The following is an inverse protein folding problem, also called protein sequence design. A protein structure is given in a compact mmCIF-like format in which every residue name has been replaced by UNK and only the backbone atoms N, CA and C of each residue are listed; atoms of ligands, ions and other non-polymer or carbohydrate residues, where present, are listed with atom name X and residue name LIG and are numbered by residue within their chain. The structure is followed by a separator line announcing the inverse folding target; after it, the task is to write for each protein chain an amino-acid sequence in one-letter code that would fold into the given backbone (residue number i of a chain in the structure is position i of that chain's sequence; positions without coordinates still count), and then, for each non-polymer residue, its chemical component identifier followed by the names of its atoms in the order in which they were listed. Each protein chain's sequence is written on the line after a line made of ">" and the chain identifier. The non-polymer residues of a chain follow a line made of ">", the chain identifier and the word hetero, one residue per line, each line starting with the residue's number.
data_IF_488877652065
#
_entry.id   IF_488877652065
#
_cell.length_a   1.000
_cell.length_b   1.000
_cell.length_c   1.000
_cell.angle_alpha   90.00
_cell.angle_beta   90.00
_cell.angle_gamma   90.00
#
_symmetry.space_group_name_H-M   'P 1'
#
loop_
_entity.id
_entity.type
_entity.pdbx_description
1 polymer ?
#
# COMPACT_ATOMS: atom_id res chain seq x y z
N UNK A 1 -0.54 17.28 57.82
CA UNK A 1 -0.87 16.90 56.26
C UNK A 1 0.24 17.40 55.34
N UNK A 2 1.21 16.33 55.12
CA UNK A 2 1.95 16.59 54.47
C UNK A 2 1.74 16.61 53.39
N UNK A 3 1.60 17.45 52.38
CA UNK A 3 1.70 18.03 50.89
C UNK A 3 2.80 16.91 50.10
N UNK A 4 2.31 15.69 49.89
CA UNK A 4 3.32 15.06 48.81
C UNK A 4 3.92 15.98 47.80
N UNK A 5 4.97 16.12 47.74
CA UNK A 5 4.89 16.98 46.36
C UNK A 5 5.25 15.92 45.46
N UNK A 6 4.14 16.31 44.43
CA UNK A 6 4.21 15.39 42.98
C UNK A 6 5.37 15.84 42.42
N UNK A 7 6.28 14.92 42.55
CA UNK A 7 7.31 15.14 41.39
C UNK A 7 6.75 15.35 40.02
N UNK A 8 7.21 16.40 39.08
CA UNK A 8 6.53 16.64 38.20
C UNK A 8 6.66 15.27 36.84
N UNK A 9 5.76 14.97 37.02
CA UNK A 9 5.13 13.15 36.11
C UNK A 9 5.46 14.21 34.16
N UNK A 10 6.72 13.43 33.78
CA UNK A 10 6.97 13.85 32.77
C UNK A 10 5.70 13.64 31.18
N UNK A 11 5.06 14.03 31.79
CA UNK A 11 3.87 14.36 31.38
C UNK A 11 4.00 14.95 29.37
N UNK A 12 3.41 14.13 28.32
CA UNK A 12 3.76 14.57 26.91
C UNK A 12 2.59 15.80 26.92
N UNK A 13 3.04 17.19 26.25
CA UNK A 13 2.21 18.41 26.31
C UNK A 13 1.88 18.04 24.86
N UNK A 14 0.29 18.86 25.32
CA UNK A 14 0.01 18.51 24.11
C UNK A 14 -0.02 20.24 23.27
N UNK A 15 0.27 20.57 21.12
CA UNK A 15 -0.26 21.99 21.51
C UNK A 15 -1.49 22.67 22.12
N UNK A 16 -1.30 23.67 22.14
CA UNK A 16 -2.58 25.12 22.39
C UNK A 16 -2.94 25.09 21.06
N UNK A 17 -2.02 24.94 19.71
CA UNK A 17 -2.59 26.25 18.42
C UNK A 17 -2.07 24.51 17.29
N UNK A 18 -3.30 24.38 16.45
CA UNK A 18 -3.12 23.70 15.17
C UNK A 18 -3.38 24.48 14.32
N UNK A 19 -3.91 25.81 13.91
CA UNK A 19 -3.86 26.50 13.04
C UNK A 19 -3.37 27.70 12.89
N UNK A 20 -2.20 28.61 12.31
CA UNK A 20 -1.71 29.76 12.06
C UNK A 20 -2.49 30.43 10.98
N UNK A 21 -2.39 31.74 10.91
CA UNK A 21 -3.00 32.35 9.56
C UNK A 21 -2.10 33.32 8.79
N UNK A 22 -1.48 32.45 7.46
CA UNK A 22 -1.08 33.38 6.74
C UNK A 22 -1.78 34.66 5.95
N UNK A 23 -2.01 35.59 5.86
CA UNK A 23 -2.69 36.39 5.33
C UNK A 23 -4.02 35.93 5.67
N UNK A 24 -5.07 36.11 4.42
CA UNK A 24 -6.17 34.67 4.38
C UNK A 24 -6.54 33.22 4.85
N UNK A 25 -5.57 32.98 4.40
CA UNK A 25 -4.98 31.66 4.10
C UNK A 25 -5.26 30.88 5.62
N UNK A 26 -5.78 29.92 6.27
CA UNK A 26 -5.46 29.27 7.38
C UNK A 26 -4.66 27.76 7.17
N UNK A 27 -3.39 27.90 7.47
CA UNK A 27 -2.53 26.93 7.63
C UNK A 27 -2.55 25.73 8.83
N UNK A 28 -3.19 24.98 8.26
CA UNK A 28 -3.40 23.47 9.72
C UNK A 28 -2.46 22.80 9.83
N UNK A 29 -1.78 22.65 10.85
CA UNK A 29 -0.79 21.34 10.99
C UNK A 29 -1.51 20.17 11.02
N UNK A 30 -2.14 19.51 10.86
CA UNK A 30 -3.12 18.23 10.22
C UNK A 30 -2.49 18.31 8.63
N UNK A 31 -2.86 19.29 8.11
CA UNK A 31 -2.84 19.30 6.52
C UNK A 31 -1.48 19.36 5.64
N UNK A 32 -0.40 19.72 6.87
CA UNK A 32 1.03 19.93 6.90
C UNK A 32 1.34 18.52 7.21
N UNK A 33 1.58 17.34 8.23
CA UNK A 33 1.37 16.50 8.38
C UNK A 33 0.86 15.41 7.24
N UNK A 34 -0.31 15.48 6.58
CA UNK A 34 -0.66 14.93 6.10
C UNK A 34 -0.10 14.71 4.17
N UNK A 35 1.15 16.20 3.82
CA UNK A 35 1.09 16.74 2.81
C UNK A 35 2.79 15.75 2.95
N UNK A 36 2.82 16.53 3.97
CA UNK A 36 4.70 15.71 4.91
C UNK A 36 4.85 13.97 4.09
N UNK A 37 3.76 13.54 4.84
CA UNK A 37 3.37 11.99 4.90
C UNK A 37 3.65 11.15 3.47
N UNK A 38 2.50 12.45 2.59
CA UNK A 38 2.46 12.00 1.02
C UNK A 38 3.20 12.08 0.54
N UNK A 39 4.73 13.08 0.80
CA UNK A 39 5.67 13.22 0.09
C UNK A 39 6.71 12.01 0.37
N UNK A 40 7.00 11.56 2.06
CA UNK A 40 7.50 10.70 2.16
C UNK A 40 7.22 9.07 1.74
N UNK A 41 5.68 8.98 1.30
CA UNK A 41 5.51 8.09 0.74
C UNK A 41 5.80 7.93 -0.39
N UNK A 42 5.50 8.60 -1.49
CA UNK A 42 6.26 9.04 -2.57
C UNK A 42 7.61 9.33 -2.91
N UNK A 43 8.18 9.50 -2.53
CA UNK A 43 9.45 9.34 -2.23
C UNK A 43 10.15 8.10 -2.05
N UNK A 44 9.85 7.65 -1.10
CA UNK A 44 10.58 5.80 -0.58
C UNK A 44 9.40 5.33 -1.80
N UNK A 45 8.67 5.25 -2.47
CA UNK A 45 7.86 4.35 -3.20
C UNK A 45 9.21 4.55 -4.97
N UNK A 46 8.99 6.19 -4.79
CA UNK A 46 9.93 6.26 -5.91
C UNK A 46 10.91 5.40 -6.19
N UNK A 47 11.99 5.83 -5.20
CA UNK A 47 13.01 5.06 -4.98
C UNK A 47 13.37 3.75 -4.67
N UNK A 48 12.33 2.41 -4.61
CA UNK A 48 11.80 1.54 -4.79
C UNK A 48 11.40 0.76 -6.20
N UNK A 49 10.63 1.67 -6.84
CA UNK A 49 10.37 1.66 -8.04
C UNK A 49 11.72 1.67 -8.83
N UNK A 50 12.74 2.76 -8.99
CA UNK A 50 13.74 3.03 -9.39
C UNK A 50 14.66 1.60 -9.52
N UNK A 51 14.90 1.03 -8.15
CA UNK A 51 15.32 -0.17 -7.94
C UNK A 51 14.91 -1.19 -8.33
N UNK A 52 13.83 -1.23 -9.17
CA UNK A 52 13.46 -2.23 -9.54
C UNK A 52 13.49 -2.28 -10.95
N UNK A 53 13.65 -1.33 -11.57
CA UNK A 53 13.81 -0.66 -13.37
C UNK A 53 12.93 0.36 -13.77
N UNK A 54 12.37 0.55 -12.75
CA UNK A 54 11.13 1.59 -13.94
C UNK A 54 11.67 2.74 -13.25
N UNK A 55 11.56 3.85 -14.65
CA UNK A 55 11.77 5.07 -14.96
C UNK A 55 11.02 6.29 -13.90
N UNK A 56 12.48 6.57 -13.90
CA UNK A 56 12.15 8.10 -12.79
C UNK A 56 10.82 9.00 -12.79
N UNK A 57 9.65 9.08 -11.35
CA UNK A 57 8.79 10.17 -12.19
C UNK A 57 7.38 9.28 -12.33
N UNK A 58 7.85 8.07 -12.26
CA UNK A 58 6.69 7.01 -12.28
C UNK A 58 5.68 7.12 -11.40
N UNK A 59 5.89 7.54 -10.28
CA UNK A 59 5.41 7.75 -8.86
C UNK A 59 4.18 9.33 -9.01
N UNK A 60 4.30 9.73 -9.72
CA UNK A 60 4.09 11.21 -10.21
C UNK A 60 2.87 10.97 -10.92
N UNK A 61 3.56 9.81 -12.07
CA UNK A 61 2.10 9.64 -12.98
C UNK A 61 1.17 9.15 -12.48
N UNK A 62 1.51 7.80 -11.09
CA UNK A 62 0.52 7.69 -10.61
C UNK A 62 -0.38 8.32 -9.43
N UNK A 63 0.31 9.35 -9.28
CA UNK A 63 -0.79 9.76 -7.98
C UNK A 63 -1.35 10.98 -8.65
N UNK A 64 -1.19 11.42 -10.17
CA UNK A 64 -2.02 12.41 -11.10
C UNK A 64 -3.46 11.42 -10.96
N UNK A 65 -3.09 9.88 -11.19
CA UNK A 65 -4.66 9.12 -10.96
C UNK A 65 -5.14 8.71 -9.67
N UNK A 66 -4.09 8.68 -9.05
CA UNK A 66 -4.83 8.11 -7.65
C UNK A 66 -5.35 8.85 -6.47
N UNK A 67 -4.92 10.22 -6.31
CA UNK A 67 -5.13 11.28 -5.97
C UNK A 67 -6.64 11.51 -5.99
N UNK A 68 -6.56 12.40 -7.22
CA UNK A 68 -8.05 12.75 -7.74
C UNK A 68 -9.63 11.39 -7.59
N UNK A 69 -9.42 10.14 -7.73
CA UNK A 69 -9.67 9.07 -8.09
C UNK A 69 -10.21 8.63 -6.63
N UNK A 70 -9.06 9.06 -5.22
CA UNK A 70 -8.99 8.88 -3.92
C UNK A 70 -10.26 9.83 -3.54
N UNK A 71 -9.83 10.77 -3.96
CA UNK A 71 -11.10 12.38 -3.60
C UNK A 71 -12.24 11.44 -3.84
N UNK A 72 -12.59 11.55 -5.04
CA UNK A 72 -14.06 11.19 -5.49
C UNK A 72 -14.35 10.00 -4.84
N UNK A 73 -13.38 9.19 -4.89
CA UNK A 73 -14.04 7.32 -4.37
C UNK A 73 -14.74 7.71 -2.47
N UNK A 74 -13.82 8.56 -1.89
CA UNK A 74 -13.80 8.97 -0.42
C UNK A 74 -15.55 9.81 -0.37
N UNK A 75 -15.81 10.64 -1.67
CA UNK A 75 -17.29 11.54 -1.28
C UNK A 75 -17.94 10.80 -1.79
N UNK A 76 -17.82 10.22 -2.93
CA UNK A 76 -18.91 9.29 -3.49
C UNK A 76 -19.41 8.20 -1.99
N UNK A 77 -18.35 7.44 -1.48
CA UNK A 77 -18.70 6.82 -0.14
C UNK A 77 -19.16 7.42 0.67
N UNK A 78 -18.97 8.77 1.12
CA UNK A 78 -19.53 9.12 2.26
C UNK A 78 -21.28 9.60 2.27
N UNK A 79 -21.16 9.90 0.33
CA UNK A 79 -22.99 10.24 -0.06
C UNK A 79 -23.66 8.74 0.02
N UNK A 80 -23.37 7.76 -0.31
CA UNK A 80 -24.14 6.64 0.04
C UNK A 80 -24.10 6.47 1.65
N UNK A 81 -23.44 6.48 2.30
CA UNK A 81 -23.18 6.35 3.91
C UNK A 81 -24.05 7.43 4.71
N UNK A 82 -23.84 8.68 4.14
CA UNK A 82 -24.81 9.54 4.74
C UNK A 82 -25.98 10.12 4.27
N UNK A 83 -26.59 9.71 3.05
CA UNK A 83 -27.71 10.05 2.03
C UNK A 83 -28.50 11.49 2.73
N UNK A 84 -28.79 11.16 4.41
CA UNK A 84 -30.08 12.13 4.89
C UNK A 84 -29.38 13.57 3.88
N UNK A 85 -28.12 14.14 4.70
CA UNK A 85 -27.51 14.69 4.68
C UNK A 85 -27.75 15.61 3.19
N UNK A 86 -27.93 14.68 2.52
CA UNK A 86 -27.90 15.35 0.58
C UNK A 86 -29.34 15.36 0.27
N UNK A 87 -30.06 13.98 0.63
CA UNK A 87 -31.69 13.98 -0.57
C UNK A 87 -32.55 13.75 0.97
N UNK A 88 -32.38 13.95 1.86
CA UNK A 88 -33.14 14.12 2.91
C UNK A 88 -33.93 15.69 3.18
N UNK A 89 -34.96 15.06 3.78
CA UNK A 89 -35.70 16.34 4.21
C UNK A 89 -35.03 18.01 4.75
N UNK A 90 -34.44 18.52 4.17
CA UNK A 90 -34.03 19.62 4.50
C UNK A 90 -32.44 19.46 3.62
N UNK A 91 -32.30 18.17 3.16
CA UNK A 91 -30.60 18.21 2.57
C UNK A 91 -30.43 18.71 1.44
N UNK A 92 -29.41 18.96 0.99
CA UNK A 92 -28.48 19.67 -0.20
C UNK A 92 -27.97 19.12 -1.21
N UNK A 93 -28.84 18.82 -2.04
CA UNK A 93 -28.26 17.91 -3.21
C UNK A 93 -26.73 18.50 -3.92
N UNK A 94 -26.41 19.62 -3.70
CA UNK A 94 -25.67 20.87 -4.39
C UNK A 94 -23.95 20.30 -3.10
N UNK A 95 -24.58 20.21 -1.68
CA UNK A 95 -23.00 20.07 -1.15
C UNK A 95 -22.23 18.50 -1.39
N UNK A 96 -23.19 17.93 -2.43
CA UNK A 96 -22.20 16.35 -2.66
C UNK A 96 -21.57 16.83 -3.29
N UNK A 97 -21.01 17.93 -3.54
CA UNK A 97 -19.73 18.41 -4.54
C UNK A 97 -18.52 19.19 -3.84
N UNK A 98 -19.31 19.55 -2.44
CA UNK A 98 -18.30 20.31 -1.60
C UNK A 98 -17.48 19.78 -0.93
N UNK A 99 -16.56 19.30 -1.22
CA UNK A 99 -15.68 18.08 -0.88
C UNK A 99 -14.54 19.06 0.57
N UNK A 100 -14.60 20.50 0.21
CA UNK A 100 -13.88 21.19 1.01
C UNK A 100 -14.67 21.66 2.62
N UNK A 101 -15.89 21.35 2.58
CA UNK A 101 -16.50 20.93 4.08
C UNK A 101 -16.52 19.86 4.22
N UNK A 102 -15.90 18.95 4.00
CA UNK A 102 -14.98 17.80 4.81
C UNK A 102 -16.22 16.61 4.32
N UNK A 103 -16.69 15.41 5.37
CA UNK A 103 -17.45 14.09 4.36
C UNK A 103 -16.65 13.67 3.48
N UNK A 104 -15.45 12.90 3.77
CA UNK A 104 -14.60 12.26 2.97
C UNK A 104 -14.75 10.79 3.80
N UNK A 105 -15.18 9.67 2.85
CA UNK A 105 -15.19 8.46 3.49
C UNK A 105 -13.64 7.40 3.19
N UNK A 106 -13.22 6.79 4.45
CA UNK A 106 -11.65 6.15 4.38
C UNK A 106 -11.92 4.96 3.18
N UNK A 107 -13.36 4.38 2.54
CA UNK A 107 -12.68 2.85 2.24
C UNK A 107 -12.98 3.24 0.91
N UNK A 108 -14.11 4.67 0.48
CA UNK A 108 -13.77 5.34 -0.66
C UNK A 108 -12.56 5.76 -1.21
N UNK A 109 -11.83 6.35 -0.10
CA UNK A 109 -10.69 6.94 -0.64
C UNK A 109 -9.50 5.79 -1.05
N UNK A 110 -9.70 4.73 -0.14
CA UNK A 110 -8.87 3.37 -0.59
C UNK A 110 -9.32 2.77 -1.98
N UNK A 111 -10.53 2.66 -2.05
CA UNK A 111 -11.31 1.54 -3.00
C UNK A 111 -10.72 2.73 -4.84
N UNK A 112 -11.07 3.92 -4.77
CA UNK A 112 -10.71 4.92 -5.39
C UNK A 112 -9.40 5.02 -5.75
N UNK A 113 -8.24 5.34 -4.80
CA UNK A 113 -7.35 5.60 -4.65
C UNK A 113 -6.68 4.56 -5.14
N UNK A 114 -6.82 3.20 -5.14
CA UNK A 114 -6.42 1.18 -5.40
C UNK A 114 -6.91 1.64 -6.98
N UNK A 115 -8.37 2.09 -7.44
CA UNK A 115 -8.50 2.32 -9.06
C UNK A 115 -7.79 2.87 -10.00
N UNK A 116 -7.38 4.00 -9.12
CA UNK A 116 -6.51 5.09 -9.90
C UNK A 116 -5.04 4.53 -10.14
N UNK A 117 -4.57 4.52 -9.39
CA UNK A 117 -3.41 3.58 -9.45
C UNK A 117 -3.09 2.32 -9.96
N UNK A 118 -4.00 1.69 -10.14
CA UNK A 118 -4.00 0.43 -10.91
C UNK A 118 -4.03 0.75 -12.55
N UNK A 119 -4.68 1.81 -12.99
CA UNK A 119 -5.21 1.81 -13.98
C UNK A 119 -3.74 2.60 -14.58
N UNK A 120 -3.18 3.90 -14.09
CA UNK A 120 -2.06 4.56 -13.93
C UNK A 120 -0.75 3.10 -14.53
N UNK A 121 -0.89 2.13 -13.03
CA UNK A 121 -0.14 1.18 -13.66
C UNK A 121 0.20 0.52 -15.16
N UNK A 122 -1.33 0.30 -15.15
CA UNK A 122 -1.92 -0.31 -16.91
C UNK A 122 -1.49 0.57 -17.74
N UNK A 123 -1.57 1.68 -17.94
CA UNK A 123 -1.01 2.84 -18.92
C UNK A 123 0.47 3.09 -19.10
N UNK A 124 1.30 2.95 -17.69
CA UNK A 124 2.71 2.47 -17.76
C UNK A 124 3.51 1.16 -17.82
N UNK A 125 2.24 0.37 -18.28
CA UNK A 125 3.07 -0.78 -18.60
C UNK A 125 3.84 -1.42 -17.35
N UNK A 126 2.99 -1.10 -16.37
CA UNK A 126 3.71 -1.55 -14.81
C UNK A 126 3.04 -2.43 -14.21
N UNK A 127 3.61 -3.79 -14.20
CA UNK A 127 2.68 -4.75 -12.94
C UNK A 127 2.42 -4.23 -11.54
N UNK A 128 0.89 -4.29 -11.80
CA UNK A 128 0.78 -3.65 -10.35
C UNK A 128 1.06 -3.91 -9.16
N UNK A 129 1.20 -5.38 -9.17
CA UNK A 129 2.26 -6.39 -7.72
C UNK A 129 3.29 -4.95 -7.61
N UNK A 130 3.96 -4.99 -8.44
CA UNK A 130 5.49 -4.14 -8.14
C UNK A 130 4.88 -2.70 -7.44
N UNK A 131 3.87 -2.06 -7.99
CA UNK A 131 3.89 -0.72 -7.60
C UNK A 131 2.97 -0.79 -6.03
N UNK A 132 2.09 -1.64 -5.71
CA UNK A 132 2.08 -1.98 -4.72
C UNK A 132 3.21 -2.92 -3.46
N UNK A 133 3.88 -3.13 -3.85
CA UNK A 133 5.27 -3.72 -2.97
C UNK A 133 6.02 -2.66 -3.24
N UNK A 134 6.09 -1.60 -4.12
CA UNK A 134 7.09 -0.36 -3.91
C UNK A 134 6.21 0.43 -2.97
N UNK A 135 5.04 0.29 -2.94
CA UNK A 135 4.29 1.54 -1.38
C UNK A 135 4.45 0.86 -0.58
N UNK A 136 4.37 -0.21 -0.33
CA UNK A 136 4.02 -1.35 1.17
C UNK A 136 5.03 -0.49 2.22
N UNK A 137 6.33 0.57 2.01
CA UNK A 137 6.83 0.85 3.61
C UNK A 137 6.65 2.11 3.41
N UNK A 138 5.89 2.60 2.30
CA UNK A 138 5.70 4.42 1.62
C UNK A 138 4.23 4.68 2.61
N UNK A 139 3.13 3.76 3.01
CA UNK A 139 1.72 3.80 3.77
C UNK A 139 2.66 3.82 5.11
N UNK A 140 2.46 3.07 5.45
CA UNK A 140 2.56 2.95 6.87
C UNK A 140 3.53 4.36 7.45
N UNK A 141 4.82 4.34 6.54
CA UNK A 141 5.71 5.84 7.05
C UNK A 141 4.70 6.89 6.84
N UNK A 142 4.04 6.71 5.81
CA UNK A 142 2.87 8.11 5.84
C UNK A 142 1.89 8.22 7.06
N UNK A 143 1.24 7.29 7.34
CA UNK A 143 0.51 7.01 8.37
C UNK A 143 1.28 7.41 9.77
N UNK A 144 2.38 6.86 9.92
CA UNK A 144 2.86 7.54 11.47
C UNK A 144 3.57 9.04 11.51
N UNK A 145 3.63 9.99 10.11
CA UNK A 145 3.23 11.24 10.41
C UNK A 145 2.22 11.90 10.30
N UNK A 146 1.12 11.29 9.79
CA UNK A 146 -0.13 11.83 9.73
C UNK A 146 -0.63 11.57 11.11
N UNK A 147 0.03 10.91 12.18
CA UNK A 147 -0.96 10.73 13.74
C UNK A 147 -0.22 11.99 14.31
N UNK A 148 0.68 12.75 14.41
CA UNK A 148 1.34 14.03 14.53
C UNK A 148 -0.06 15.01 14.01
N UNK A 149 -0.89 14.62 13.46
CA UNK A 149 -1.63 15.62 12.75
C UNK A 149 -2.91 15.49 14.67
N UNK A 150 -2.89 14.28 14.64
CA UNK A 150 -3.98 14.26 15.94
C UNK A 150 -3.29 14.82 17.07
N UNK A 151 -2.15 14.49 17.08
CA UNK A 151 -1.70 15.61 18.52
C UNK A 151 -1.69 16.87 18.33
N UNK A 152 -1.62 17.62 17.09
CA UNK A 152 -1.95 18.79 16.89
C UNK A 152 -3.52 19.50 17.25
N UNK A 153 -4.08 18.74 16.93
CA UNK A 153 -6.05 18.81 16.99
C UNK A 153 -6.30 18.42 18.19
N UNK A 154 -5.43 17.62 19.08
CA UNK A 154 -6.12 17.24 20.52
C UNK A 154 -6.95 16.14 20.57
N UNK A 155 -6.64 14.93 19.26
CA UNK A 155 -8.18 14.66 19.09
C UNK A 155 -7.78 12.73 19.18
N UNK A 156 -8.54 12.18 19.11
CA UNK A 156 -7.99 10.61 19.12
C UNK A 156 -7.82 10.08 19.92
N UNK A 157 -7.45 10.67 21.25
CA UNK A 157 -6.66 10.03 22.48
C UNK A 157 -7.41 8.38 23.33
N UNK A 158 -6.66 8.35 24.08
CA UNK A 158 -6.97 7.10 24.43
C UNK A 158 -7.31 7.54 25.97
N UNK A 159 -8.15 6.56 26.49
CA UNK A 159 -8.47 6.84 27.90
C UNK A 159 -7.97 7.43 29.13
N UNK A 160 -7.96 7.93 30.52
CA UNK A 160 -7.37 8.57 31.63
C UNK A 160 -6.38 7.61 32.02
N UNK A 161 -5.21 8.07 31.90
CA UNK A 161 -3.98 7.10 32.12
C UNK A 161 -3.12 7.83 33.74
N UNK A 162 -2.51 6.93 34.15
CA UNK A 162 -1.22 7.32 35.38
C UNK A 162 -0.35 7.04 34.64
N UNK A 163 0.40 6.77 33.94
CA UNK A 163 2.10 6.75 32.86
C UNK A 163 2.44 7.77 33.05
N UNK A 164 3.57 8.04 33.16
CA UNK A 164 4.64 8.91 33.21
C UNK A 164 4.68 9.78 31.74
N UNK A 165 4.12 8.58 30.95
CA UNK A 165 4.42 9.68 29.58
C UNK A 165 2.53 9.76 29.21
N UNK A 166 2.00 9.89 30.17
CA UNK A 166 -0.02 10.52 29.81
C UNK A 166 0.49 11.60 29.17
N UNK A 167 -0.80 12.07 28.18
CA UNK A 167 -0.60 12.97 27.32
C UNK A 167 -1.93 13.70 28.31
N UNK A 168 -1.29 15.63 27.99
CA UNK A 168 -2.08 16.41 28.37
C UNK A 168 -3.07 16.73 27.25
N UNK A 169 -4.38 16.89 27.52
CA UNK A 169 -5.09 17.39 26.37
C UNK A 169 -5.86 18.72 26.70
N UNK A 170 -5.81 19.82 25.78
CA UNK A 170 -6.24 21.10 25.90
C UNK A 170 -7.67 20.89 25.35
N UNK A 171 -9.03 21.52 26.30
CA UNK A 171 -10.22 21.80 25.27
C UNK A 171 -10.05 22.79 24.48
N UNK A 172 -10.56 22.74 23.10
CA UNK A 172 -10.63 23.20 21.90
C UNK A 172 -11.73 23.85 21.54
N UNK A 173 -11.27 25.11 21.73
CA UNK A 173 -12.64 26.12 21.00
C UNK A 173 -13.36 25.94 19.85
N UNK A 174 -14.62 25.42 20.36
CA UNK A 174 -15.52 25.32 19.08
C UNK A 174 -15.68 26.26 18.29
N UNK A 175 -15.60 27.66 18.27
CA UNK A 175 -16.18 28.73 17.75
C UNK A 175 -14.98 29.60 16.91
N UNK A 176 -13.57 28.45 17.74
CA UNK A 176 -12.02 29.09 16.84
C UNK A 176 -11.82 27.93 17.17
N UNK A 177 -11.71 26.91 15.89
CA UNK A 177 -11.33 26.22 15.42
C UNK A 177 -9.78 25.70 15.27
N UNK A 178 -8.99 24.63 15.70
CA UNK A 178 -7.86 24.55 15.73
C UNK A 178 -6.93 25.66 16.84
N UNK A 179 -7.62 26.14 18.01
CA UNK A 179 -7.18 26.90 19.11
C UNK A 179 -7.14 26.30 20.46
N UNK A 180 -6.93 26.41 21.37
CA UNK A 180 -7.16 25.54 22.58
C UNK A 180 -7.89 26.82 23.14
N UNK A 181 -9.26 26.66 24.06
CA UNK A 181 -10.21 27.67 24.84
C UNK A 181 -9.36 28.10 25.83
N UNK A 182 -9.50 29.15 26.27
CA UNK A 182 -8.80 30.33 27.32
C UNK A 182 -9.43 30.53 28.09
N UNK A 183 -8.94 30.75 29.44
CA UNK A 183 -9.50 31.09 30.61
C UNK A 183 -9.64 32.56 30.84
N UNK A 184 -10.05 33.15 31.63
CA UNK A 184 -9.89 34.77 32.19
C UNK A 184 -8.79 35.30 32.23
N UNK A 185 -7.54 34.45 32.83
CA UNK A 185 -6.44 34.59 32.45
C UNK A 185 -5.69 34.60 31.07
N UNK A 186 -6.72 34.31 30.34
CA UNK A 186 -5.70 34.09 28.82
C UNK A 186 -4.57 32.79 28.83
N UNK A 187 -4.99 32.04 29.68
CA UNK A 187 -4.34 30.73 29.55
C UNK A 187 -5.08 29.26 28.64
N UNK A 188 -4.23 28.82 28.31
CA UNK A 188 -4.89 27.52 27.55
C UNK A 188 -5.82 26.34 29.01
N UNK A 189 -7.12 25.92 28.26
CA UNK A 189 -7.27 25.02 29.22
C UNK A 189 -7.15 23.67 29.37
N UNK A 190 -6.34 23.22 30.03
CA UNK A 190 -6.49 21.72 30.09
C UNK A 190 -7.89 20.92 30.47
N UNK A 191 -7.56 19.85 29.49
CA UNK A 191 -8.74 18.49 30.33
C UNK A 191 -8.01 18.27 31.86
N UNK A 192 -8.81 17.69 32.75
CA UNK A 192 -8.13 17.02 33.88
C UNK A 192 -7.82 15.92 33.79
N UNK A 193 -6.44 15.74 33.92
CA UNK A 193 -5.79 14.53 34.18
C UNK A 193 -4.86 13.82 32.84
N UNK A 194 -4.67 12.73 32.97
CA UNK A 194 -3.00 12.67 31.84
C UNK A 194 -4.05 11.49 30.85
N UNK A 195 -4.15 11.70 29.43
CA UNK A 195 -4.92 10.43 28.58
C UNK A 195 -3.70 9.61 27.84
N UNK A 196 -4.14 8.74 27.47
CA UNK A 196 -3.06 7.69 26.61
C UNK A 196 -2.71 8.23 25.09
N UNK A 197 -1.76 8.49 24.99
CA UNK A 197 -1.29 8.89 23.59
C UNK A 197 -1.22 8.11 22.30
N UNK A 198 -2.18 7.90 21.83
CA UNK A 198 -2.66 6.75 21.04
C UNK A 198 -1.81 7.45 19.60
N UNK A 199 -1.96 8.30 19.69
CA UNK A 199 -1.35 9.17 18.32
C UNK A 199 0.13 8.41 18.37
N UNK A 200 1.30 8.47 19.37
CA UNK A 200 2.68 8.19 19.43
C UNK A 200 2.47 6.54 19.20
N UNK A 201 1.36 6.01 20.00
CA UNK A 201 1.11 4.58 19.84
C UNK A 201 1.33 3.91 18.62
N UNK A 202 -0.09 4.22 17.91
CA UNK A 202 0.01 4.40 16.22
C UNK A 202 1.22 4.77 15.48
N UNK A 203 1.66 5.90 16.00
CA UNK A 203 2.62 6.62 15.32
C UNK A 203 4.35 5.49 15.52
N UNK A 204 4.36 5.17 16.32
CA UNK A 204 5.65 3.82 16.54
C UNK A 204 5.56 2.34 16.30
N UNK A 205 4.13 1.90 16.35
CA UNK A 205 3.55 0.85 15.81
C UNK A 205 3.87 0.97 13.71
N UNK A 206 3.22 2.00 13.26
CA UNK A 206 3.40 2.03 11.82
C UNK A 206 4.82 1.96 11.43
N UNK A 207 5.69 3.15 12.42
CA UNK A 207 7.71 2.97 12.52
C UNK A 207 7.77 0.88 12.33
N UNK A 208 7.60 0.83 13.49
CA UNK A 208 8.06 -0.32 12.90
C UNK A 208 7.28 -1.61 12.15
N UNK A 209 6.20 -1.21 11.72
CA UNK A 209 5.87 -1.77 10.76
C UNK A 209 6.38 -1.25 9.19
N UNK A 210 7.27 -0.50 9.00
CA UNK A 210 8.11 -0.04 7.99
C UNK A 210 9.30 -0.84 8.04
N UNK A 211 9.82 -0.82 9.58
CA UNK A 211 11.14 -1.67 9.82
C UNK A 211 11.12 -2.81 9.59
N UNK A 212 9.49 -3.58 9.43
CA UNK A 212 9.37 -5.30 9.71
C UNK A 212 8.95 -5.05 7.85
N UNK A 213 8.40 -4.39 7.06
CA UNK A 213 8.38 -4.53 6.06
C UNK A 213 9.78 -4.58 4.77
N UNK A 214 10.58 -3.59 5.55
CA UNK A 214 11.71 -3.15 4.75
C UNK A 214 12.58 -4.57 4.84
N UNK A 215 12.76 -5.23 6.30
CA UNK A 215 13.78 -5.94 6.89
C UNK A 215 12.97 -7.04 6.12
N UNK A 216 11.82 -7.58 6.17
CA UNK A 216 11.49 -9.20 5.60
C UNK A 216 11.41 -9.03 3.55
N UNK A 217 11.21 -7.91 3.39
CA UNK A 217 11.53 -7.78 1.98
C UNK A 217 13.03 -8.10 1.14
N UNK A 218 13.91 -7.36 2.33
CA UNK A 218 15.09 -7.80 1.62
C UNK A 218 15.84 -9.03 2.39
N UNK A 219 14.86 -9.60 3.07
CA UNK A 219 15.48 -11.22 3.54
C UNK A 219 14.67 -12.29 2.41
N UNK A 220 13.19 -11.93 2.13
CA UNK A 220 12.85 -12.98 1.39
C UNK A 220 12.17 -12.61 0.21
N UNK A 221 13.28 -11.47 -0.46
CA UNK A 221 12.44 -10.81 -1.83
C UNK A 221 11.51 -10.88 -2.36
N UNK A 222 10.30 -10.39 -1.28
CA UNK A 222 9.33 -10.43 -1.65
C UNK A 222 8.42 -9.77 -3.37
N UNK A 223 7.68 -10.28 -3.59
CA UNK A 223 7.16 -10.16 -5.20
C UNK A 223 5.82 -10.27 -4.99
N UNK A 224 5.40 -9.71 -6.32
CA UNK A 224 3.51 -10.30 -6.45
C UNK A 224 2.83 -9.75 -5.43
N UNK A 225 3.30 -8.02 -4.98
CA UNK A 225 2.16 -7.64 -3.68
C UNK A 225 2.38 -8.56 -2.55
N UNK A 226 3.18 -9.45 -2.37
CA UNK A 226 3.36 -9.99 -1.04
C UNK A 226 4.08 -8.76 -0.02
N UNK A 227 4.71 -7.80 -0.15
CA UNK A 227 5.14 -7.15 0.66
C UNK A 227 4.01 -5.85 1.06
N UNK A 228 3.24 -5.49 -0.01
CA UNK A 228 2.16 -5.14 0.23
C UNK A 228 0.84 -5.96 1.29
N UNK A 229 0.81 -7.33 1.12
CA UNK A 229 0.38 -7.58 2.38
C UNK A 229 0.51 -8.04 3.44
N UNK A 230 2.00 -7.93 3.73
CA UNK A 230 2.70 -7.73 4.57
C UNK A 230 2.51 -6.78 5.48
N UNK A 231 2.67 -5.50 4.76
CA UNK A 231 2.25 -4.17 5.13
C UNK A 231 0.58 -3.86 5.52
N UNK A 232 -0.12 -4.51 5.05
CA UNK A 232 -1.75 -4.60 5.40
C UNK A 232 -1.99 -5.28 7.00
N UNK A 233 -1.35 -6.84 7.01
CA UNK A 233 -1.30 -7.44 8.39
C UNK A 233 -0.46 -6.75 9.52
N UNK A 234 0.32 -6.16 8.75
CA UNK A 234 1.13 -5.43 10.15
C UNK A 234 0.44 -4.02 10.49
N UNK A 235 -0.14 -3.18 9.68
CA UNK A 235 -1.37 -2.27 10.08
C UNK A 235 -2.49 -2.55 10.70
N UNK A 236 -3.38 -3.69 10.20
CA UNK A 236 -4.63 -3.99 10.57
C UNK A 236 -4.50 -4.68 12.08
N UNK A 237 -3.22 -5.66 12.46
CA UNK A 237 -3.21 -5.82 13.38
C UNK A 237 -2.84 -4.83 14.42
N UNK A 238 -2.06 -4.01 14.27
CA UNK A 238 -1.68 -2.96 15.14
C UNK A 238 -2.86 -2.00 15.46
N UNK A 239 -3.66 -1.71 14.23
CA UNK A 239 -5.94 -1.54 14.40
C UNK A 239 -6.29 -2.12 15.58
N UNK A 240 -6.00 -3.10 15.66
CA UNK A 240 -7.18 -4.04 16.15
C UNK A 240 -6.96 -3.93 17.37
N UNK A 241 -5.59 -3.86 18.46
CA UNK A 241 -5.66 -3.14 19.53
C UNK A 241 -5.73 -2.12 19.81
N UNK A 242 -5.15 -0.90 19.23
CA UNK A 242 -5.83 0.37 19.08
C UNK A 242 -6.84 0.64 19.29
N UNK A 243 -7.54 0.42 19.23
CA UNK A 243 -9.20 0.48 18.68
C UNK A 243 -9.92 0.40 20.11
N UNK A 244 -9.21 -0.72 20.60
CA UNK A 244 -9.87 -1.43 22.24
C UNK A 244 -9.67 -0.16 22.99
N UNK A 245 -8.34 0.77 22.56
CA UNK A 245 -8.01 1.27 23.94
C UNK A 245 -8.89 2.98 23.36
N UNK A 246 -9.40 3.44 22.59
CA UNK A 246 -9.97 4.55 22.02
C UNK A 246 -11.61 4.38 22.58
N UNK A 247 -11.58 5.62 23.41
CA UNK A 247 -13.33 5.80 24.21
C UNK A 247 -14.10 6.71 23.39
N UNK A 248 -13.96 7.28 22.36
CA UNK A 248 -14.64 7.63 21.02
C UNK A 248 -15.81 6.90 20.90
N UNK A 249 -17.23 7.85 20.32
CA UNK A 249 -18.21 6.93 20.09
C UNK A 249 -17.41 6.30 18.37
N UNK A 250 -18.33 4.77 18.60
CA UNK A 250 -17.97 4.07 17.41
C UNK A 250 -19.18 3.47 17.02
N UNK A 251 -19.71 2.79 16.07
CA UNK A 251 -20.77 1.65 15.71
C UNK A 251 -19.83 0.69 16.28
N UNK A 252 -20.46 -0.56 16.73
CA UNK A 252 -20.69 -1.37 17.50
C UNK A 252 -20.86 -2.67 16.98
N UNK A 253 -21.13 -3.98 16.79
CA UNK A 253 -21.63 -5.25 16.30
C UNK A 253 -21.26 -6.54 17.62
N UNK A 254 -22.16 -6.56 17.82
CA UNK A 254 -22.20 -8.09 18.88
C UNK A 254 -21.34 -6.80 20.04
N UNK A 255 -21.55 -5.73 20.64
CA UNK A 255 -20.90 -5.26 21.83
C UNK A 255 -19.06 -4.97 21.34
N UNK A 256 -18.64 -5.10 20.43
CA UNK A 256 -17.24 -4.84 19.75
C UNK A 256 -17.66 -3.74 18.88
N UNK A 257 -16.75 -3.02 18.53
CA UNK A 257 -16.41 -1.46 17.60
C UNK A 257 -16.44 -2.66 16.33
N UNK A 258 -17.10 -1.65 15.37
CA UNK A 258 -16.72 -2.35 13.68
C UNK A 258 -15.15 -2.52 13.34
N UNK A 259 -14.85 -1.72 14.14
CA UNK A 259 -13.19 -1.44 13.14
C UNK A 259 -12.45 -2.67 13.52
N UNK A 260 -12.66 -3.22 14.80
CA UNK A 260 -12.09 -4.29 15.37
C UNK A 260 -12.22 -5.83 14.53
N UNK A 261 -13.47 -5.58 13.74
CA UNK A 261 -14.37 -6.52 13.11
C UNK A 261 -13.53 -6.76 11.44
N UNK A 262 -13.43 -5.24 11.58
CA UNK A 262 -12.63 -5.43 10.12
C UNK A 262 -11.45 -5.36 9.54
N UNK A 263 -10.39 -4.65 10.90
CA UNK A 263 -9.17 -4.70 11.12
C UNK A 263 -8.65 -6.91 11.09
N UNK A 264 -9.68 -7.60 11.86
CA UNK A 264 -9.47 -9.39 11.63
C UNK A 264 -9.56 -9.72 10.34
N UNK A 265 -10.62 -8.85 10.09
CA UNK A 265 -11.17 -9.66 8.29
C UNK A 265 -10.16 -9.55 7.04
N UNK A 266 -9.67 -8.01 6.94
CA UNK A 266 -8.71 -7.63 6.59
C UNK A 266 -6.53 -8.38 6.95
N UNK A 267 -6.85 -8.43 8.25
CA UNK A 267 -5.56 -9.22 8.17
C UNK A 267 -5.59 -10.52 8.08
N UNK A 268 -6.53 -11.19 7.95
CA UNK A 268 -6.98 -12.49 7.41
C UNK A 268 -6.77 -12.73 5.79
N UNK A 269 -7.61 -11.87 5.16
CA UNK A 269 -7.62 -11.54 3.69
C UNK A 269 -6.12 -11.16 3.71
N UNK A 270 -5.30 -10.40 3.68
CA UNK A 270 -3.73 -10.28 3.92
C UNK A 270 -3.02 -11.02 4.21
N UNK A 271 -2.81 -12.28 5.00
CA UNK A 271 -2.70 -13.44 5.35
C UNK A 271 -2.62 -14.74 4.60
N UNK A 272 -3.97 -14.75 4.15
CA UNK A 272 -4.40 -15.42 2.77
C UNK A 272 -3.57 -15.33 1.75
N UNK A 273 -3.46 -13.91 1.48
CA UNK A 273 -2.81 -13.53 0.21
C UNK A 273 -1.59 -14.10 0.36
N UNK A 274 -0.59 -13.76 1.49
CA UNK A 274 0.92 -14.17 1.67
C UNK A 274 1.22 -15.01 1.84
N UNK A 275 -0.48 -16.22 2.18
CA UNK A 275 0.32 -17.55 2.03
C UNK A 275 0.30 -18.53 0.74
N UNK A 276 -0.99 -17.67 -0.09
CA UNK A 276 -1.25 -18.47 -1.08
C UNK A 276 -0.87 -17.74 -2.30
N UNK A 277 -0.14 -16.56 -2.14
CA UNK A 277 0.74 -15.86 -3.68
C UNK A 277 1.81 -16.37 -3.25
N UNK A 278 3.04 -16.74 -4.25
CA UNK A 278 4.02 -17.35 -4.15
C UNK A 278 4.91 -16.52 -5.28
N UNK A 279 6.25 -16.50 -5.10
CA UNK A 279 7.02 -15.87 -6.54
C UNK A 279 8.36 -14.79 -5.95
N UNK A 280 9.53 -14.67 -6.97
CA UNK A 280 10.32 -14.17 -6.73
C UNK A 280 9.90 -12.28 -6.70
N UNK A 281 10.80 -11.87 -6.29
CA UNK A 281 10.97 -10.39 -6.53
C UNK A 281 11.06 -9.99 -8.05
N UNK A 282 10.62 -9.19 -8.41
CA UNK A 282 10.23 -8.87 -10.10
C UNK A 282 10.85 -7.98 -10.15
N UNK A 283 11.85 -7.38 -11.32
CA UNK A 283 12.40 -6.45 -11.73
C UNK A 283 12.25 -6.20 -13.01
N UNK A 284 12.02 -4.57 -13.81
CA UNK A 284 11.62 -3.96 -15.06
C UNK A 284 12.26 -3.82 -15.83
N UNK A 285 12.47 -4.42 -17.09
CA UNK A 285 13.36 -3.58 -18.34
C UNK A 285 12.36 -2.81 -19.24
N UNK A 286 12.97 -1.30 -19.18
CA UNK A 286 11.94 -0.90 -20.39
C UNK A 286 12.49 -1.62 -21.62
N UNK A 287 11.46 -1.42 -22.57
CA UNK A 287 11.12 -1.74 -23.69
C UNK A 287 10.79 -0.51 -24.63
N UNK A 288 12.00 -0.92 -25.92
CA UNK A 288 12.22 0.61 -26.52
C UNK A 288 13.49 1.05 -26.87
N UNK A 289 13.96 2.08 -26.94
CA UNK A 289 15.12 2.72 -27.18
C UNK A 289 15.53 3.57 -26.02
N UNK A 290 15.35 3.66 -24.93
CA UNK A 290 15.70 3.72 -23.68
C UNK A 290 16.70 2.32 -22.91
N UNK A 291 17.02 1.34 -23.86
CA UNK A 291 17.71 0.39 -23.40
C UNK A 291 19.11 0.92 -22.34
N UNK A 292 19.32 1.83 -22.37
CA UNK A 292 20.75 1.55 -21.96
C UNK A 292 20.37 1.64 -19.88
N UNK A 293 21.03 0.94 -19.69
CA UNK A 293 20.91 0.43 -18.23
C UNK A 293 21.44 2.20 -17.20
N UNK A 294 20.23 3.13 -16.96
CA UNK A 294 20.38 3.99 -15.71
C UNK A 294 21.50 3.36 -14.24
N UNK A 295 22.74 3.56 -14.49
CA UNK A 295 23.11 3.64 -13.34
C UNK A 295 22.38 3.67 -11.78
N UNK A 296 22.67 2.76 -10.95
CA UNK A 296 21.71 2.82 -9.20
C UNK A 296 22.22 3.99 -8.78
N UNK A 297 20.81 4.52 -7.91
CA UNK A 297 21.51 6.05 -7.73
C UNK A 297 22.35 5.99 -6.43
N UNK A 298 23.46 6.84 -6.57
CA UNK A 298 24.85 6.36 -5.78
C UNK A 298 23.73 6.50 -4.16
N UNK A 299 24.35 5.91 -3.24
CA UNK A 299 23.92 6.83 -2.04
C UNK A 299 24.61 7.71 -1.35
N UNK A 300 25.10 8.39 -2.26
CA UNK A 300 26.25 9.56 -1.47
C UNK A 300 25.73 11.11 -2.31
N UNK A 301 24.79 11.67 -1.29
CA UNK A 301 23.99 12.61 -1.54
C UNK A 301 25.05 13.88 -2.00
N UNK A 302 26.19 13.87 -1.57
CA UNK A 302 27.41 14.77 -1.84
C UNK A 302 27.87 15.01 -3.15
N UNK A 303 27.71 13.91 -3.44
CA UNK A 303 27.65 13.76 -5.28
C UNK A 303 27.22 14.97 -6.24
N UNK A 304 25.72 15.11 -5.90
CA UNK A 304 24.80 15.69 -6.37
C UNK A 304 24.90 17.18 -7.34
N UNK A 305 25.63 17.17 -8.27
CA UNK A 305 26.15 18.42 -8.37
C UNK A 305 24.69 18.70 -9.36
N UNK A 306 24.11 20.18 -8.19
CA UNK A 306 22.84 21.09 -8.57
C UNK A 306 23.21 21.62 -10.06
N UNK A 307 24.08 21.86 -10.75
CA UNK A 307 24.84 23.05 -11.73
C UNK A 307 24.39 22.12 -12.88
N UNK A 308 24.50 20.68 -12.89
CA UNK A 308 24.54 19.68 -14.01
C UNK A 308 22.75 19.11 -14.56
N UNK A 309 22.40 20.13 -14.08
CA UNK A 309 20.72 20.05 -14.78
C UNK A 309 21.06 20.78 -16.47
N UNK A 310 21.41 19.34 -16.71
CA UNK A 310 20.90 18.57 -18.22
C UNK A 310 20.16 18.78 -17.80
N UNK A 311 18.70 19.48 -18.80
CA UNK A 311 17.38 18.90 -18.76
C UNK A 311 17.20 17.74 -19.40
N UNK A 312 16.75 16.72 -18.11
CA UNK A 312 16.60 15.12 -19.21
C UNK A 312 16.57 15.41 -20.64
N UNK A 313 16.93 15.17 -21.43
CA UNK A 313 16.25 14.89 -22.95
C UNK A 313 14.84 14.22 -22.29
N UNK A 314 13.55 14.46 -22.88
CA UNK A 314 12.53 13.78 -22.13
C UNK A 314 12.56 12.73 -22.98
N UNK A 315 13.59 11.59 -22.73
CA UNK A 315 13.85 10.12 -22.71
C UNK A 315 11.93 10.15 -22.70
N UNK A 316 11.62 9.68 -24.12
CA UNK A 316 9.99 8.86 -24.57
C UNK A 316 9.36 8.09 -23.41
N UNK A 317 8.70 8.45 -22.97
CA UNK A 317 8.18 7.23 -21.80
C UNK A 317 8.32 5.82 -22.41
N UNK A 318 8.95 4.75 -21.82
CA UNK A 318 8.59 3.75 -22.65
C UNK A 318 8.00 3.22 -22.64
N UNK A 319 7.88 2.45 -24.06
CA UNK A 319 6.67 1.52 -24.77
C UNK A 319 5.78 0.51 -23.71
N UNK A 320 7.12 0.10 -22.90
CA UNK A 320 6.51 -0.86 -21.56
C UNK A 320 7.60 -1.12 -20.98
N UNK A 321 7.14 -2.66 -20.21
CA UNK A 321 8.26 -3.01 -19.25
C UNK A 321 8.23 -4.54 -19.83
N UNK A 322 9.00 -5.28 -19.73
CA UNK A 322 9.75 -6.81 -19.46
C UNK A 322 9.90 -6.84 -18.07
N UNK A 323 9.25 -8.20 -17.93
CA UNK A 323 9.31 -8.57 -15.98
C UNK A 323 10.09 -9.49 -16.32
N UNK A 324 11.64 -9.57 -15.44
CA UNK A 324 12.62 -10.09 -15.17
C UNK A 324 13.48 -10.48 -13.95
N UNK A 325 13.63 -11.58 -13.94
CA UNK A 325 14.46 -12.05 -12.65
C UNK A 325 15.14 -10.98 -12.00
N UNK A 326 15.71 -10.67 -10.68
CA UNK A 326 17.05 -10.15 -10.23
C UNK A 326 18.37 -10.35 -11.05
N UNK A 327 18.37 -11.79 -11.64
CA UNK A 327 19.84 -12.23 -11.75
C UNK A 327 19.51 -11.78 -13.22
N UNK A 328 18.38 -11.90 -14.21
CA UNK A 328 18.45 -11.36 -15.22
C UNK A 328 18.56 -9.50 -15.42
N UNK A 329 18.09 -9.29 -14.13
CA UNK A 329 18.05 -7.63 -14.38
C UNK A 329 19.77 -7.53 -13.94
N UNK A 330 20.48 -7.62 -13.21
CA UNK A 330 21.46 -7.34 -12.84
C UNK A 330 22.51 -7.70 -14.19
N UNK A 331 22.14 -9.14 -14.64
CA UNK A 331 23.11 -9.22 -15.73
C UNK A 331 22.83 -8.21 -17.45
N UNK A 332 21.62 -7.69 -17.36
CA UNK A 332 21.29 -6.52 -18.29
C UNK A 332 21.97 -5.24 -17.81
N UNK A 333 21.80 -5.13 -16.48
CA UNK A 333 22.69 -4.36 -16.03
C UNK A 333 24.00 -3.51 -16.36
N UNK A 334 24.89 -4.92 -16.36
CA UNK A 334 26.59 -5.21 -16.80
C UNK A 334 26.37 -5.41 -18.43
N UNK A 335 25.35 -5.78 -19.03
CA UNK A 335 25.74 -6.45 -20.26
C UNK A 335 24.90 -4.94 -21.64
N UNK A 336 24.41 -4.36 -21.32
CA UNK A 336 22.67 -4.78 -21.72
C UNK A 336 21.89 -5.16 -22.79
N UNK A 337 22.41 -6.65 -22.38
CA UNK A 337 21.39 -7.55 -23.33
C UNK A 337 21.24 -8.52 -21.45
N UNK A 338 19.32 -8.65 -22.25
CA UNK A 338 18.49 -10.05 -21.27
C UNK A 338 18.52 -11.39 -21.65
N UNK A 339 19.66 -11.97 -20.78
CA UNK A 339 20.10 -13.43 -21.19
C UNK A 339 18.01 -14.29 -21.14
N UNK A 340 18.45 -15.16 -21.67
CA UNK A 340 17.37 -16.29 -21.90
C UNK A 340 17.33 -16.96 -20.31
N UNK A 341 15.01 -16.97 -20.69
CA UNK A 341 15.22 -17.46 -19.61
C UNK A 341 16.09 -19.30 -19.45
N UNK A 342 16.62 -19.39 -18.16
CA UNK A 342 16.91 -20.89 -18.32
C UNK A 342 16.08 -21.91 -18.44
N UNK A 343 16.00 -22.89 -19.71
CA UNK A 343 15.11 -23.23 -20.03
C UNK A 343 15.22 -24.81 -18.44
N UNK A 344 14.00 -25.52 -18.31
CA UNK A 344 14.19 -26.54 -17.61
C UNK A 344 14.69 -27.85 -18.15
N UNK A 345 15.97 -27.64 -18.83
CA UNK A 345 16.65 -28.67 -18.65
C UNK A 345 18.21 -28.14 -18.35
N UNK A 346 17.92 -27.20 -17.92
CA UNK A 346 19.30 -26.54 -17.27
C UNK A 346 19.50 -27.40 -15.79
N UNK A 347 18.63 -27.76 -15.02
CA UNK A 347 18.52 -28.09 -13.66
C UNK A 347 19.04 -29.26 -13.64
N UNK A 348 19.58 -29.75 -15.07
CA UNK A 348 19.44 -31.64 -14.95
C UNK A 348 21.14 -32.10 -14.93
N UNK A 349 21.94 -30.96 -15.01
CA UNK A 349 23.39 -31.54 -14.95
C UNK A 349 24.04 -31.47 -13.41
N UNK A 350 24.51 -32.96 -12.77
CA UNK A 350 25.12 -32.96 -11.59
C UNK A 350 26.60 -33.04 -12.49
N UNK A 351 27.39 -32.53 -11.72
CA UNK A 351 28.69 -32.46 -11.40
C UNK A 351 29.51 -32.76 -12.41
N UNK A 352 30.39 -31.98 -12.84
CA UNK A 352 31.52 -32.28 -13.66
C UNK A 352 32.27 -33.74 -13.40
N UNK A 353 32.51 -34.47 -14.51
CA UNK A 353 33.41 -35.28 -14.47
C UNK A 353 34.10 -35.11 -15.76
N UNK A 354 35.46 -34.73 -16.09
CA UNK A 354 36.22 -34.74 -17.01
C UNK A 354 36.07 -35.58 -18.02
N UNK A 355 36.08 -35.90 -19.24
CA UNK A 355 36.57 -37.03 -19.72
C UNK A 355 37.98 -36.76 -20.12
N UNK A 356 38.68 -38.01 -19.86
CA UNK A 356 39.75 -38.84 -20.35
C UNK A 356 39.58 -39.04 -21.43
N UNK A 357 40.76 -38.90 -22.16
CA UNK A 357 40.80 -39.50 -23.46
C UNK A 357 40.40 -40.74 -24.07
N UNK A 358 40.13 -40.85 -25.21
CA UNK A 358 40.26 -42.14 -26.32
C UNK A 358 39.97 -41.84 -27.47
N UNK A 359 40.94 -41.76 -28.29
CA UNK A 359 41.54 -41.87 -29.61
C UNK A 359 40.58 -42.73 -30.36
N UNK A 360 40.41 -42.16 -32.09
CA UNK A 360 39.67 -42.59 -33.06
C UNK A 360 40.39 -43.96 -33.33
N UNK A 361 39.08 -45.04 -34.03
CA UNK A 361 38.88 -45.67 -35.14
C UNK A 361 37.89 -46.03 -35.76
N UNK A 362 37.47 -45.71 -37.17
CA UNK A 362 38.37 -46.53 -38.23
C UNK A 362 36.75 -47.36 -38.52
N UNK A 363 36.30 -46.86 -39.12
CA UNK A 363 36.10 -47.43 -40.85
C UNK A 363 34.72 -49.00 -40.62
N UNK A 364 33.88 -48.60 -41.97
CA UNK A 364 33.69 -49.66 -42.63
C UNK A 364 31.94 -50.41 -42.21
N UNK A 365 31.11 -50.44 -43.16
CA UNK A 365 30.30 -51.09 -43.53
C UNK A 365 28.79 -50.76 -43.82
N UNK A 366 28.36 -50.30 -44.65
CA UNK A 366 27.55 -50.84 -45.68
C UNK A 366 26.29 -51.68 -45.24
N UNK A 367 24.97 -51.23 -45.85
CA UNK A 367 23.62 -52.04 -46.27
C UNK A 367 22.76 -52.50 -45.36
N UNK A 368 21.68 -52.25 -44.88
CA UNK A 368 20.35 -52.50 -46.14
C UNK A 368 19.20 -52.05 -45.73
N UNK A 369 18.54 -51.68 -45.87
CA UNK A 369 16.59 -51.91 -46.23
C UNK A 369 16.20 -53.13 -46.74
N UNK A 370 15.10 -53.33 -46.53
CA UNK A 370 14.08 -53.01 -46.73
C UNK A 370 12.86 -53.74 -45.83
N UNK A 371 11.85 -52.88 -45.77
CA UNK A 371 9.89 -52.68 -46.35
C UNK A 371 9.49 -53.48 -45.48
N UNK A 372 8.11 -52.99 -45.51
CA UNK A 372 6.98 -53.94 -45.43
C UNK A 372 6.10 -54.04 -44.62
N UNK A 373 4.64 -53.27 -44.32
CA UNK A 373 3.36 -53.86 -44.43
C UNK A 373 2.94 -54.33 -43.47
N UNK A 374 2.06 -53.61 -42.33
CA UNK A 374 0.42 -53.86 -42.29
C UNK A 374 -0.60 -53.57 -41.54
N UNK A 375 -1.04 -52.57 -42.01
CA UNK A 375 -2.69 -52.43 -41.46
C UNK A 375 -3.73 -53.40 -41.78
N UNK A 376 -4.66 -53.62 -41.06
CA UNK A 376 -5.83 -52.94 -41.11
C UNK A 376 -6.71 -53.15 -39.80
N UNK A 377 -7.71 -52.06 -39.23
CA UNK A 377 -8.57 -52.30 -39.23
C UNK A 377 -9.76 -52.78 -38.27
N UNK A 378 -10.63 -52.24 -37.78
CA UNK A 378 -12.00 -52.38 -37.19
C UNK A 378 -12.73 -52.06 -35.82
N UNK A 379 -12.91 -51.88 -35.55
CA UNK A 379 -14.88 -51.39 -35.57
C UNK A 379 -15.30 -51.25 -34.59
N UNK A 380 -16.65 -50.41 -34.68
CA UNK A 380 -17.95 -49.90 -34.03
C UNK A 380 -17.65 -49.90 -32.77
N UNK A 381 -19.04 -49.47 -31.96
CA UNK A 381 -20.32 -48.72 -32.05
C UNK A 381 -20.80 -48.01 -30.74
N UNK A 382 -21.30 -46.95 -31.38
CA UNK A 382 -22.97 -46.93 -30.39
C UNK A 382 -23.09 -47.23 -28.88
N UNK A 383 -23.56 -46.66 -28.36
CA UNK A 383 -25.23 -45.74 -28.49
C UNK A 383 -25.46 -44.76 -27.36
N UNK A 384 -25.53 -43.50 -27.51
CA UNK A 384 -27.39 -43.51 -27.42
C UNK A 384 -28.07 -43.73 -26.47
N UNK A 385 -28.62 -42.54 -25.23
CA UNK A 385 -30.03 -42.42 -25.24
C UNK A 385 -29.94 -41.16 -23.85
N UNK A 386 -30.37 -40.26 -24.18
CA UNK A 386 -31.55 -39.32 -24.17
C UNK A 386 -32.40 -39.36 -23.06
N UNK A 387 -32.63 -38.17 -22.60
CA UNK A 387 -33.86 -37.58 -21.78
C UNK A 387 -34.38 -37.77 -20.72
N UNK A 388 -35.12 -36.67 -20.20
CA UNK A 388 -35.57 -35.85 -20.16
C UNK A 388 -36.48 -34.94 -18.79
N UNK A 389 -36.53 -33.65 -18.52
CA UNK A 389 -37.74 -32.95 -18.03
C UNK A 389 -38.63 -33.56 -16.66
N UNK A 390 -38.96 -32.74 -15.86
CA UNK A 390 -40.00 -31.56 -16.32
C UNK A 390 -39.84 -30.73 -14.82
N UNK A 391 -39.83 -29.48 -14.81
CA UNK A 391 -41.35 -28.69 -14.33
C UNK A 391 -41.58 -28.91 -12.69
N UNK A 392 -41.78 -27.78 -12.18
CA UNK A 392 -42.41 -27.37 -11.75
C UNK A 392 -42.59 -26.60 -10.72
N UNK A 393 -43.07 -25.27 -10.33
CA UNK A 393 -44.07 -24.32 -9.88
C UNK A 393 -43.70 -24.17 -8.51
N UNK A 394 -43.08 -22.37 -8.52
CA UNK A 394 -43.75 -21.58 -7.21
C UNK A 394 -45.28 -21.62 -6.81
N UNK A 395 -45.80 -21.50 -6.13
CA UNK A 395 -45.77 -20.07 -5.86
C UNK A 395 -45.97 -19.75 -3.83
N UNK A 396 -45.36 -18.50 -3.80
CA UNK A 396 -46.16 -16.91 -3.46
C UNK A 396 -46.85 -16.74 -2.14
N UNK A 397 -46.19 -16.44 -1.33
CA UNK A 397 -47.65 -15.43 -0.21
C UNK A 397 -47.54 -15.20 1.18
N UNK A 398 -47.09 -14.24 1.65
CA UNK A 398 -47.82 -13.43 3.14
C UNK A 398 -46.93 -13.88 4.29
N UNK A 399 -47.20 -12.68 4.59
CA UNK A 399 -47.26 -11.48 5.54
C UNK A 399 -46.87 -11.71 7.07
N UNK A 400 -45.91 -10.88 7.36
CA UNK A 400 -46.26 -9.96 8.73
C UNK A 400 -44.86 -8.83 8.90
#
# INVERSE_FOLDING_TARGET
>A
MTLASLSPQAALPSPSTAVWQLGPVPIRAYALCIIAGIVLACWVTERRLRQRGVAPGAVLDIAVWAVPAGIIGARIYHVITSPEKYFGAGGDPMKAFAIWEGGLGIWGAVAGGALGAFIAARQLGIPFGVVADALAPGLPLAQAVGRLGNWFNNELFGGRTTLPWGLEIHRMDPDNPGHALRDDAGQPILEPGLYQPTFLYEALWNLGVVALVLLLDRRLKLGRGRAFALYVMGYTAGRFWIELMRTDEANQILGVRLNVWTAALVFLGGLIYFVRVRGPQEFLIPLGAAATPTPPPTSDLSQVDLSERETPAQAAAPEGYRVVSEEQYAAWQDTGVVPPEPTADDDIRPGGGEPLGAEPRGDEGTLDSPSADDDPADDSSSARTDRADATGARPADRDS
#
